data_IF_865819858048
#
_entry.id   IF_865819858048
#
_cell.length_a   1.000
_cell.length_b   1.000
_cell.length_c   1.000
_cell.angle_alpha   90.00
_cell.angle_beta   90.00
_cell.angle_gamma   90.00
#
_symmetry.space_group_name_H-M   'P 1'
#
loop_
_entity.id
_entity.type
_entity.pdbx_description
1 polymer ?
#
# COMPACT_ATOMS: atom_id res chain seq x y z
N UNK A 1 -7.29 37.89 -31.00
CA UNK A 1 -8.05 36.62 -30.75
C UNK A 1 -8.69 35.93 -31.72
N UNK A 2 -8.59 35.04 -31.47
CA UNK A 2 -9.39 34.04 -32.87
C UNK A 2 -10.97 33.97 -32.63
N UNK A 3 -11.73 34.62 -33.25
CA UNK A 3 -13.18 34.98 -33.46
C UNK A 3 -14.19 34.29 -32.44
N UNK A 4 -15.24 34.34 -32.41
CA UNK A 4 -16.28 33.72 -31.63
C UNK A 4 -16.16 32.13 -31.75
N UNK A 5 -16.08 31.47 -33.02
CA UNK A 5 -16.39 30.13 -33.06
C UNK A 5 -14.93 29.23 -32.62
N UNK A 6 -13.57 30.02 -32.30
CA UNK A 6 -12.76 29.41 -31.35
C UNK A 6 -13.38 29.46 -30.02
N UNK A 7 -14.12 30.39 -29.65
CA UNK A 7 -14.65 30.22 -28.27
C UNK A 7 -15.42 29.12 -27.88
N UNK A 8 -16.48 28.84 -29.12
CA UNK A 8 -17.17 27.73 -28.87
C UNK A 8 -16.52 26.62 -28.74
N UNK A 9 -15.92 26.30 -29.47
CA UNK A 9 -14.85 25.14 -29.65
C UNK A 9 -13.98 24.99 -28.49
N UNK A 10 -13.27 25.79 -27.82
CA UNK A 10 -12.76 26.16 -26.12
C UNK A 10 -13.78 25.68 -25.19
N UNK A 11 -14.92 26.55 -25.18
CA UNK A 11 -16.06 26.06 -24.10
C UNK A 11 -16.26 24.79 -24.19
N UNK A 12 -16.85 23.76 -25.52
CA UNK A 12 -17.11 22.74 -25.69
C UNK A 12 -16.16 21.60 -25.52
N UNK A 13 -14.67 21.90 -25.29
CA UNK A 13 -13.72 21.14 -24.64
C UNK A 13 -13.73 21.26 -23.36
N UNK A 14 -13.51 22.23 -22.47
CA UNK A 14 -13.55 22.86 -21.29
C UNK A 14 -14.97 21.81 -20.33
N UNK A 15 -15.75 21.81 -21.16
CA UNK A 15 -16.96 21.19 -20.50
C UNK A 15 -17.16 19.23 -20.73
N UNK A 16 -16.82 19.19 -22.19
CA UNK A 16 -16.81 17.53 -22.58
C UNK A 16 -15.94 16.63 -22.40
N UNK A 17 -14.42 17.55 -22.09
CA UNK A 17 -13.17 16.75 -21.71
C UNK A 17 -13.15 16.43 -20.11
N UNK A 18 -13.62 17.30 -18.96
CA UNK A 18 -13.59 16.67 -17.78
C UNK A 18 -14.65 15.47 -17.79
N UNK A 19 -15.76 15.48 -18.19
CA UNK A 19 -17.06 15.16 -18.41
C UNK A 19 -16.55 13.74 -18.63
N UNK A 20 -16.04 13.64 -19.71
CA UNK A 20 -15.26 11.98 -20.65
C UNK A 20 -14.15 11.23 -19.45
N UNK A 21 -13.61 12.03 -19.21
CA UNK A 21 -12.04 11.49 -18.27
C UNK A 21 -13.04 10.90 -16.96
N UNK A 22 -14.17 11.86 -17.01
CA UNK A 22 -14.76 11.09 -15.15
C UNK A 22 -15.78 9.84 -15.93
N UNK A 23 -16.25 10.14 -16.71
CA UNK A 23 -16.84 8.40 -17.10
C UNK A 23 -16.02 7.69 -17.49
N UNK A 24 -14.98 7.73 -17.85
CA UNK A 24 -13.82 6.23 -18.14
C UNK A 24 -13.42 6.02 -16.98
N UNK A 25 -12.85 7.09 -16.26
CA UNK A 25 -12.12 6.72 -15.29
C UNK A 25 -12.93 6.23 -13.90
N UNK A 26 -13.98 7.25 -13.58
CA UNK A 26 -14.93 7.21 -12.65
C UNK A 26 -15.80 6.19 -12.89
N UNK A 27 -15.54 5.18 -13.79
CA UNK A 27 -16.79 3.91 -14.62
C UNK A 27 -16.84 2.54 -13.42
N UNK A 28 -17.30 1.89 -12.96
CA UNK A 28 -17.00 0.88 -12.33
C UNK A 28 -15.85 -0.50 -12.62
N UNK A 29 -16.06 -0.27 -14.33
CA UNK A 29 -15.23 -1.00 -15.09
C UNK A 29 -13.82 -0.65 -14.92
N UNK A 30 -13.45 0.73 -14.91
CA UNK A 30 -11.82 1.35 -14.18
C UNK A 30 -11.54 0.66 -12.61
N UNK A 31 -12.12 0.84 -12.19
CA UNK A 31 -11.71 0.51 -10.83
C UNK A 31 -11.66 -1.09 -10.29
N UNK A 32 -12.55 -1.72 -11.07
CA UNK A 32 -12.50 -3.11 -11.06
C UNK A 32 -11.43 -3.92 -11.98
N UNK A 33 -10.72 -3.42 -12.57
CA UNK A 33 -9.88 -3.36 -14.05
C UNK A 33 -8.30 -3.68 -13.53
N UNK A 34 -8.38 -1.81 -12.33
CA UNK A 34 -7.01 -1.12 -12.31
C UNK A 34 -6.75 -1.07 -11.24
N UNK A 35 -8.11 -0.45 -9.91
CA UNK A 35 -7.66 -0.69 -8.99
C UNK A 35 -7.91 -1.54 -8.13
N UNK A 36 -9.15 -2.40 -7.62
CA UNK A 36 -9.30 -3.56 -6.77
C UNK A 36 -8.32 -4.97 -6.47
N UNK A 37 -7.78 -4.87 -8.09
CA UNK A 37 -6.51 -5.69 -7.62
C UNK A 37 -5.11 -5.52 -7.17
N UNK A 38 -4.87 -4.25 -6.62
CA UNK A 38 -4.04 -3.88 -5.75
C UNK A 38 -4.12 -4.13 -4.30
N UNK A 39 -2.87 -5.36 -4.57
CA UNK A 39 -3.02 -5.86 -2.84
C UNK A 39 -2.36 -4.93 -2.29
N UNK A 40 -2.68 -3.84 -1.47
CA UNK A 40 -2.16 -2.67 -0.73
C UNK A 40 -1.11 -3.29 0.63
N UNK A 41 -2.09 -4.67 1.48
CA UNK A 41 -1.52 -4.83 2.27
C UNK A 41 -1.34 -6.02 2.40
N UNK A 42 -0.26 -6.79 2.19
CA UNK A 42 0.08 -8.22 2.92
C UNK A 42 -0.73 -9.29 3.25
N UNK A 43 -1.15 -10.41 2.72
CA UNK A 43 -1.65 -11.40 2.79
C UNK A 43 -1.90 -11.54 4.68
N UNK A 44 -2.82 -11.31 5.18
CA UNK A 44 -3.16 -11.89 6.08
C UNK A 44 -2.55 -13.12 6.72
N UNK A 45 -2.65 -14.16 6.17
CA UNK A 45 -1.61 -15.48 6.24
C UNK A 45 -0.21 -15.47 5.71
N UNK A 46 0.09 -15.04 5.58
CA UNK A 46 1.60 -14.06 5.16
C UNK A 46 2.39 -13.43 6.34
N UNK A 47 1.14 -12.57 6.87
CA UNK A 47 1.71 -11.94 8.13
C UNK A 47 1.84 -12.59 9.36
N UNK A 48 3.00 -11.84 10.49
CA UNK A 48 2.71 -12.75 11.49
C UNK A 48 1.75 -12.08 12.44
N UNK A 49 1.05 -13.30 12.98
CA UNK A 49 -0.12 -13.17 13.89
C UNK A 49 0.27 -13.21 15.05
N UNK A 50 -0.06 -12.07 15.99
CA UNK A 50 0.74 -11.48 17.47
C UNK A 50 0.32 -12.90 18.16
N UNK A 51 0.61 -13.08 19.53
CA UNK A 51 0.14 -14.30 20.49
C UNK A 51 -1.07 -13.37 20.81
N UNK A 52 -2.36 -14.38 21.03
CA UNK A 52 -3.84 -13.73 21.74
C UNK A 52 -3.64 -14.26 23.16
N UNK A 53 -2.88 -15.35 23.40
CA UNK A 53 -3.27 -16.31 24.91
C UNK A 53 -2.08 -15.94 25.76
N UNK A 54 -2.26 -15.95 27.37
CA UNK A 54 -1.42 -15.72 28.01
C UNK A 54 -0.12 -16.27 28.21
N UNK A 55 -0.01 -17.63 27.96
CA UNK A 55 1.04 -18.29 27.65
C UNK A 55 1.48 -18.07 26.30
N UNK A 56 0.71 -17.97 25.21
CA UNK A 56 1.97 -17.81 24.19
C UNK A 56 2.64 -16.56 24.02
N UNK A 57 2.23 -15.31 24.63
CA UNK A 57 3.05 -14.58 24.98
C UNK A 57 4.24 -14.76 26.02
N UNK A 58 4.29 -15.35 26.91
CA UNK A 58 5.18 -15.95 27.47
C UNK A 58 5.90 -16.42 26.84
N UNK A 59 5.98 -17.53 26.19
CA UNK A 59 6.84 -18.80 25.20
C UNK A 59 7.36 -17.60 24.38
N UNK A 60 6.46 -16.47 23.49
CA UNK A 60 6.97 -15.21 22.27
C UNK A 60 8.29 -14.64 22.99
N UNK A 61 7.72 -14.12 24.27
CA UNK A 61 8.91 -13.36 24.72
C UNK A 61 10.04 -13.80 25.16
N UNK A 62 9.95 -15.30 25.82
CA UNK A 62 11.33 -16.02 26.20
C UNK A 62 12.10 -16.24 24.98
N UNK A 63 11.62 -16.66 23.95
CA UNK A 63 12.27 -16.63 22.24
C UNK A 63 12.83 -15.52 21.63
N UNK A 64 12.57 -14.42 21.95
CA UNK A 64 12.84 -12.58 21.57
C UNK A 64 14.30 -12.55 22.45
N UNK A 65 13.74 -13.12 23.47
CA UNK A 65 14.65 -12.66 24.62
C UNK A 65 16.12 -13.65 24.30
N UNK A 66 16.18 -15.06 23.93
CA UNK A 66 16.80 -15.71 23.50
C UNK A 66 17.54 -15.26 22.28
N UNK A 67 16.63 -14.70 21.09
CA UNK A 67 17.31 -14.03 19.53
C UNK A 67 18.13 -13.10 20.01
N UNK A 68 17.80 -12.08 21.13
CA UNK A 68 18.29 -10.80 21.41
C UNK A 68 19.85 -11.33 21.77
N UNK A 69 19.60 -11.77 23.22
CA UNK A 69 21.02 -12.48 23.61
C UNK A 69 22.25 -13.02 22.45
N UNK A 70 21.89 -13.93 21.36
CA UNK A 70 22.13 -14.21 20.60
C UNK A 70 23.00 -13.32 19.60
N UNK A 71 22.08 -12.41 18.95
CA UNK A 71 22.50 -10.85 18.83
C UNK A 71 23.51 -10.36 18.81
N UNK A 72 23.58 -10.17 20.35
CA UNK A 72 24.98 -9.83 21.40
C UNK A 72 25.90 -9.91 21.16
N UNK A 73 26.22 -11.21 21.39
CA UNK A 73 27.02 -12.87 20.84
C UNK A 73 28.00 -12.77 20.24
N UNK A 74 27.00 -12.83 19.37
CA UNK A 74 27.75 -12.10 17.77
C UNK A 74 28.39 -11.01 17.17
N UNK A 75 27.65 -9.77 17.74
CA UNK A 75 27.98 -8.74 17.51
C UNK A 75 29.82 -8.70 18.71
N UNK A 76 29.25 -8.83 19.69
CA UNK A 76 30.72 -9.17 20.84
C UNK A 76 32.11 -10.01 20.08
N UNK A 77 31.66 -11.09 19.44
CA UNK A 77 32.65 -12.08 18.47
C UNK A 77 33.12 -11.54 17.42
N UNK A 78 32.63 -10.47 16.69
CA UNK A 78 32.97 -9.23 15.70
C UNK A 78 34.06 -8.47 15.61
N UNK A 79 33.37 -7.79 17.29
CA UNK A 79 34.54 -6.84 17.91
C UNK A 79 35.70 -7.34 18.25
N UNK A 80 35.59 -8.78 18.31
CA UNK A 80 36.81 -9.43 19.07
C UNK A 80 37.94 -9.67 18.42
N UNK A 81 37.57 -9.69 17.31
CA UNK A 81 38.31 -10.39 15.93
C UNK A 81 38.97 -8.91 15.06
#
# INVERSE_FOLDING_TARGET
MGGPRLEVVKFGFYVFFPVGVMLYFGGPDFFDKHVKGIKFWPDYETTHKPPTTSDEVRETLKTLKEQREERWRRYNEQQSK
#
